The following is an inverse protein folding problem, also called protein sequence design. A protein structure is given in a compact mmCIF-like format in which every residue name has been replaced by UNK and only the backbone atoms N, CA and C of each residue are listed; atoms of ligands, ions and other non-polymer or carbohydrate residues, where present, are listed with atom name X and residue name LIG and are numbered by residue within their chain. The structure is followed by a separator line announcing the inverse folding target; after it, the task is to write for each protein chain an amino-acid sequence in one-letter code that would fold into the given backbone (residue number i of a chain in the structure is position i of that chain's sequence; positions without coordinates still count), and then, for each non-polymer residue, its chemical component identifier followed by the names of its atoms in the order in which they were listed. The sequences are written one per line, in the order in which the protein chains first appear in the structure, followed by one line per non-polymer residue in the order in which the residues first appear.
data_IF_401889955255
#
_entry.id   IF_401889955255
#
_cell.length_a   1.000
_cell.length_b   1.000
_cell.length_c   1.000
_cell.angle_alpha   90.00
_cell.angle_beta   90.00
_cell.angle_gamma   90.00
#
_symmetry.space_group_name_H-M   'P 1'
#
loop_
_entity.id
_entity.type
_entity.pdbx_description
1 polymer ?
#
# COMPACT_ATOMS: atom_id res chain seq x y z
N UNK A 1 -15.45 7.81 59.57
CA UNK A 1 -14.53 8.80 59.11
C UNK A 1 -13.29 7.69 57.91
N UNK A 2 -14.26 7.58 56.68
CA UNK A 2 -13.06 6.80 55.52
C UNK A 2 -12.26 7.75 55.55
N UNK A 3 -10.91 6.88 56.02
CA UNK A 3 -9.24 7.59 55.36
C UNK A 3 -9.26 7.10 53.65
N UNK A 4 -9.37 8.66 53.06
CA UNK A 4 -9.26 8.40 51.34
C UNK A 4 -7.46 7.94 51.74
N UNK A 5 -7.52 6.95 51.01
CA UNK A 5 -5.98 6.16 50.42
C UNK A 5 -5.55 7.07 49.17
N UNK A 6 -4.59 8.15 49.10
CA UNK A 6 -3.89 9.18 48.51
C UNK A 6 -3.99 8.65 47.39
N UNK A 7 -4.57 8.91 46.38
CA UNK A 7 -4.27 8.38 44.98
C UNK A 7 -2.71 9.25 44.74
N UNK A 8 -1.86 7.59 44.37
CA UNK A 8 -0.14 7.45 43.51
C UNK A 8 -0.75 7.60 42.35
N UNK A 9 0.39 9.29 42.45
CA UNK A 9 0.53 9.77 41.18
C UNK A 9 1.38 8.83 40.40
N UNK A 10 1.39 9.21 38.90
CA UNK A 10 1.77 8.38 38.22
C UNK A 10 3.58 8.57 38.36
N UNK A 11 3.92 10.05 38.44
CA UNK A 11 5.19 10.72 39.17
C UNK A 11 5.55 9.68 40.35
N UNK A 12 5.12 9.35 40.90
CA UNK A 12 5.99 8.76 42.33
C UNK A 12 6.25 7.27 41.78
N UNK A 13 6.15 6.57 40.77
CA UNK A 13 6.53 5.58 40.15
C UNK A 13 8.31 5.75 40.21
N UNK A 14 9.27 4.97 40.02
CA UNK A 14 10.68 4.96 39.88
C UNK A 14 10.82 5.00 38.03
N UNK A 15 11.33 5.66 38.04
CA UNK A 15 11.60 6.48 36.70
C UNK A 15 11.95 5.38 35.30
N UNK A 16 12.45 4.53 35.64
CA UNK A 16 12.33 3.42 34.90
C UNK A 16 11.16 2.46 34.44
N UNK A 17 10.05 2.56 35.26
CA UNK A 17 8.55 2.32 34.85
C UNK A 17 8.00 3.56 34.18
N UNK A 18 8.32 4.82 34.77
CA UNK A 18 7.84 5.99 33.96
C UNK A 18 8.35 5.77 32.27
N UNK A 19 9.53 5.48 32.07
CA UNK A 19 9.82 5.30 30.80
C UNK A 19 9.89 4.34 30.17
N UNK A 20 9.36 3.23 30.76
CA UNK A 20 8.44 2.11 30.31
C UNK A 20 7.05 2.44 29.66
N UNK A 21 6.24 2.92 30.77
CA UNK A 21 5.36 3.50 30.62
C UNK A 21 4.97 4.37 29.40
N UNK A 22 5.28 5.33 29.39
CA UNK A 22 5.60 6.74 28.00
C UNK A 22 6.34 5.56 26.94
N UNK A 23 7.15 4.78 26.59
CA UNK A 23 7.89 3.84 25.58
C UNK A 23 6.56 3.27 24.73
N UNK A 24 5.53 2.69 25.21
CA UNK A 24 4.27 2.36 24.83
C UNK A 24 3.53 3.40 24.07
N UNK A 25 3.30 4.81 24.26
CA UNK A 25 2.55 5.39 23.74
C UNK A 25 3.13 6.11 22.52
N UNK A 26 1.96 6.79 21.82
CA UNK A 26 2.29 7.02 20.52
C UNK A 26 2.76 8.81 20.49
N UNK A 27 4.10 8.64 19.92
CA UNK A 27 4.36 10.11 19.79
C UNK A 27 3.81 11.24 20.21
N UNK A 28 2.88 11.57 19.34
CA UNK A 28 2.00 12.55 19.52
C UNK A 28 1.43 12.61 21.19
N UNK A 29 1.39 11.26 21.74
CA UNK A 29 0.97 10.97 23.23
C UNK A 29 2.19 11.70 24.00
N UNK A 30 3.39 11.28 23.27
CA UNK A 30 4.39 11.36 24.22
C UNK A 30 4.76 12.97 25.00
N UNK A 31 4.65 13.46 23.39
CA UNK A 31 4.23 15.21 23.36
C UNK A 31 3.61 15.90 24.07
N UNK A 32 2.41 15.38 24.23
CA UNK A 32 1.32 15.41 25.18
C UNK A 32 1.73 15.68 26.74
N UNK A 33 2.21 14.28 27.59
CA UNK A 33 2.51 14.55 28.40
C UNK A 33 4.11 15.08 28.75
N UNK A 34 4.41 15.62 27.76
CA UNK A 34 5.82 16.29 27.94
C UNK A 34 5.53 17.96 28.41
N UNK A 35 4.13 18.39 27.85
CA UNK A 35 3.21 19.36 28.47
C UNK A 35 2.81 19.50 29.77
N UNK A 36 2.28 18.66 30.53
CA UNK A 36 1.47 18.69 31.51
C UNK A 36 2.45 18.69 32.57
N UNK A 37 3.76 18.38 32.63
CA UNK A 37 4.49 18.78 34.04
C UNK A 37 6.15 18.77 33.77
N UNK A 38 6.20 19.57 35.01
CA UNK A 38 8.09 20.02 34.36
C UNK A 38 8.58 18.30 34.61
N UNK A 39 8.21 17.41 35.41
CA UNK A 39 8.72 16.46 35.44
C UNK A 39 8.76 15.21 34.06
N UNK A 40 7.72 15.42 33.61
CA UNK A 40 7.94 14.34 32.13
C UNK A 40 8.33 15.21 31.40
N UNK A 41 8.55 16.39 31.21
CA UNK A 41 9.40 17.41 30.24
C UNK A 41 11.07 16.76 30.53
N UNK A 42 11.32 16.97 31.72
CA UNK A 42 12.83 16.26 32.30
C UNK A 42 12.87 15.06 32.16
N UNK A 43 12.14 13.50 31.85
CA UNK A 43 12.05 12.38 31.61
C UNK A 43 12.31 12.29 30.45
N UNK A 44 11.41 12.91 29.57
CA UNK A 44 11.41 13.33 27.77
C UNK A 44 12.66 13.96 26.98
N UNK A 45 12.82 14.86 28.13
CA UNK A 45 13.75 15.74 27.43
C UNK A 45 15.60 15.68 27.83
N UNK A 46 15.75 14.45 28.40
CA UNK A 46 16.81 13.43 29.06
C UNK A 46 17.39 12.63 27.87
N UNK A 47 18.77 13.02 27.64
CA UNK A 47 19.12 12.35 26.33
C UNK A 47 19.39 10.82 26.68
N UNK A 48 19.62 10.43 27.50
CA UNK A 48 19.79 9.27 27.87
C UNK A 48 18.73 8.40 27.92
N UNK A 49 17.61 8.64 28.14
CA UNK A 49 16.03 8.00 27.76
C UNK A 49 15.53 7.97 26.64
N UNK A 50 16.45 8.81 25.67
CA UNK A 50 15.81 9.34 24.25
C UNK A 50 15.37 7.23 23.59
N UNK A 51 16.67 6.33 23.82
CA UNK A 51 16.40 5.29 23.16
C UNK A 51 15.60 4.61 23.79
N UNK A 52 15.62 4.64 24.85
CA UNK A 52 14.50 3.41 25.76
C UNK A 52 13.10 3.91 25.37
N UNK A 53 12.86 5.55 25.32
CA UNK A 53 11.34 6.10 24.67
C UNK A 53 11.01 5.72 23.74
N UNK A 54 11.85 5.80 22.71
CA UNK A 54 11.66 5.89 21.18
C UNK A 54 11.83 5.16 20.41
N UNK A 55 12.45 4.27 20.72
CA UNK A 55 12.85 2.96 19.75
C UNK A 55 12.29 1.98 19.69
N UNK A 56 11.07 1.34 20.92
CA UNK A 56 10.03 0.30 20.89
C UNK A 56 9.15 0.93 19.64
N UNK A 57 8.88 1.99 19.52
CA UNK A 57 7.84 2.69 19.11
C UNK A 57 7.76 2.73 16.96
N UNK A 58 9.69 3.70 17.15
CA UNK A 58 10.21 3.37 16.29
C UNK A 58 10.39 1.75 15.55
N UNK A 59 10.54 0.51 16.33
CA UNK A 59 10.45 -0.69 15.74
C UNK A 59 9.25 -0.97 15.11
N UNK A 60 8.04 -0.82 15.96
CA UNK A 60 6.62 -1.36 15.69
C UNK A 60 6.36 -0.62 14.33
N UNK A 61 6.72 0.57 14.17
CA UNK A 61 6.32 1.30 12.90
C UNK A 61 7.06 0.99 11.85
N UNK A 62 8.40 0.40 11.80
CA UNK A 62 9.04 -0.02 11.05
C UNK A 62 8.72 -1.32 10.41
N UNK A 63 7.69 -2.62 11.52
CA UNK A 63 7.46 -3.87 11.40
C UNK A 63 6.53 -3.49 10.65
N UNK A 64 5.21 -2.67 11.06
CA UNK A 64 4.05 -2.50 10.29
C UNK A 64 4.29 -2.29 8.75
N UNK A 65 5.14 -0.78 8.56
CA UNK A 65 5.38 -0.71 7.08
C UNK A 65 5.88 -1.64 6.49
N UNK A 66 7.38 -2.53 6.95
CA UNK A 66 7.81 -3.72 6.41
C UNK A 66 6.70 -4.87 6.32
N UNK A 67 5.25 -5.22 7.36
CA UNK A 67 4.40 -6.26 7.07
C UNK A 67 3.03 -5.65 6.08
N UNK A 68 3.32 -4.44 5.21
CA UNK A 68 2.13 -3.71 4.76
C UNK A 68 2.86 -3.74 3.29
N UNK A 69 4.39 -3.59 3.23
CA UNK A 69 5.17 -3.61 1.70
C UNK A 69 4.94 -5.32 1.85
N UNK A 70 5.44 -5.95 1.89
CA UNK A 70 5.28 -7.58 1.93
C UNK A 70 4.31 -7.76 1.93
N UNK A 71 3.45 -7.74 2.31
CA UNK A 71 1.85 -7.76 1.86
C UNK A 71 1.68 -7.98 0.68
N UNK A 72 1.84 -6.50 -0.08
CA UNK A 72 1.36 -6.41 -1.52
C UNK A 72 3.13 -6.64 -2.48
N UNK A 73 3.81 -7.01 -2.33
CA UNK A 73 5.28 -7.06 -2.91
C UNK A 73 5.66 -9.04 -2.84
N UNK A 74 5.43 -9.18 -1.41
CA UNK A 74 6.14 -10.79 -1.58
C UNK A 74 4.70 -11.49 -2.07
N UNK A 75 4.75 -11.93 -2.89
CA UNK A 75 3.54 -12.62 -4.15
C UNK A 75 4.11 -13.96 -4.34
N UNK A 76 5.36 -14.60 -4.11
CA UNK A 76 5.77 -15.41 -4.17
C UNK A 76 4.71 -16.86 -3.49
N UNK A 77 4.22 -18.38 -4.28
CA UNK A 77 3.47 -18.83 -3.91
C UNK A 77 2.01 -18.32 -3.79
N UNK A 78 1.51 -17.03 -4.06
CA UNK A 78 0.32 -16.42 -3.95
C UNK A 78 -0.60 -16.81 -5.16
N UNK A 79 -1.61 -17.13 -4.91
CA UNK A 79 -2.74 -17.44 -5.96
C UNK A 79 -3.08 -15.87 -6.85
N UNK A 80 -3.13 -16.10 -8.49
CA UNK A 80 -3.18 -14.70 -9.18
C UNK A 80 -4.48 -13.65 -8.46
N UNK A 81 -5.46 -14.57 -8.25
CA UNK A 81 -6.75 -13.55 -7.76
C UNK A 81 -6.26 -12.75 -6.37
N UNK A 82 -5.86 -13.94 -5.35
CA UNK A 82 -5.21 -13.18 -4.34
C UNK A 82 -4.33 -12.13 -4.13
N UNK A 83 -3.46 -12.65 -5.24
CA UNK A 83 -2.18 -11.49 -5.61
C UNK A 83 -2.68 -10.17 -5.79
N UNK A 84 -3.74 -10.27 -7.00
CA UNK A 84 -4.27 -8.79 -7.39
C UNK A 84 -4.99 -8.32 -6.23
N UNK A 85 -5.91 -9.14 -5.37
CA UNK A 85 -6.64 -8.34 -4.37
C UNK A 85 -5.85 -7.79 -3.02
N UNK A 86 -4.37 -8.22 -2.93
CA UNK A 86 -3.59 -7.53 -1.94
C UNK A 86 -2.94 -6.23 -2.77
N UNK A 87 -2.62 -6.19 -4.25
CA UNK A 87 -2.00 -5.39 -4.91
C UNK A 87 -2.78 -4.12 -5.00
N UNK A 88 -4.36 -4.44 -5.07
CA UNK A 88 -5.35 -3.19 -5.21
C UNK A 88 -5.88 -2.99 -3.91
N UNK A 89 -5.33 -3.20 -2.84
CA UNK A 89 -5.60 -2.95 -1.36
C UNK A 89 -5.17 -1.84 -0.90
N UNK A 90 -4.05 -0.98 -1.36
CA UNK A 90 -4.04 0.26 -1.12
C UNK A 90 -3.90 0.99 -2.39
N UNK A 91 -4.64 0.75 -3.19
CA UNK A 91 -4.98 1.32 -4.98
C UNK A 91 -5.95 1.80 -5.08
N UNK A 92 -6.37 3.21 -5.16
CA UNK A 92 -7.73 3.20 -5.71
C UNK A 92 -7.88 2.32 -7.68
N UNK A 93 -9.43 1.94 -7.78
CA UNK A 93 -9.58 1.32 -8.91
C UNK A 93 -10.21 2.30 -10.05
N UNK A 94 -9.02 2.70 -10.86
CA UNK A 94 -9.55 3.51 -11.95
C UNK A 94 -10.16 3.13 -12.67
N UNK A 95 -11.55 4.05 -13.42
CA UNK A 95 -12.13 3.62 -14.38
C UNK A 95 -12.06 3.87 -15.29
N UNK A 96 -10.48 4.31 -15.96
CA UNK A 96 -10.11 4.50 -17.62
C UNK A 96 -9.17 3.19 -17.39
N UNK A 97 -9.64 2.72 -18.81
CA UNK A 97 -8.49 2.08 -19.02
C UNK A 97 -7.15 1.97 -19.50
N UNK A 98 -6.75 3.27 -19.70
CA UNK A 98 -5.41 3.20 -19.50
C UNK A 98 -4.81 3.27 -18.24
N UNK A 99 -5.39 4.06 -17.48
CA UNK A 99 -4.31 3.64 -16.06
C UNK A 99 -4.64 2.52 -15.62
N UNK A 100 -5.82 1.56 -15.49
CA UNK A 100 -5.75 0.00 -15.42
C UNK A 100 -4.52 -0.36 -16.40
N UNK A 101 -4.32 -0.27 -16.97
CA UNK A 101 -3.70 -1.13 -18.06
C UNK A 101 -1.99 -1.02 -17.05
N UNK A 102 -1.79 -0.19 -17.12
CA UNK A 102 -0.16 0.62 -16.09
C UNK A 102 -0.29 -0.20 -15.12
N UNK A 103 -1.14 -0.36 -14.37
CA UNK A 103 -1.60 -1.10 -12.81
C UNK A 103 -1.22 -2.81 -13.55
N UNK A 104 -2.66 -3.08 -13.75
CA UNK A 104 -2.04 -4.51 -14.35
C UNK A 104 -0.94 -4.97 -15.07
N UNK A 105 -0.39 -4.20 -15.98
CA UNK A 105 1.13 -4.69 -16.39
C UNK A 105 1.89 -5.25 -15.10
N UNK A 106 2.39 -3.74 -14.16
CA UNK A 106 3.08 -4.08 -13.41
C UNK A 106 2.96 -5.00 -12.48
N UNK A 107 1.03 -5.32 -12.04
CA UNK A 107 0.99 -6.79 -11.47
C UNK A 107 1.36 -7.91 -11.84
N UNK A 108 1.24 -8.13 -12.74
CA UNK A 108 1.47 -9.13 -14.19
C UNK A 108 2.85 -9.17 -13.97
N UNK A 109 4.27 -8.47 -14.05
CA UNK A 109 5.00 -8.41 -14.61
C UNK A 109 6.10 -8.84 -12.79
N UNK A 110 5.29 -8.34 -11.95
CA UNK A 110 5.78 -8.28 -10.72
C UNK A 110 5.15 -10.04 -10.10
N UNK A 111 4.35 -10.21 -10.17
CA UNK A 111 3.79 -11.76 -9.55
C UNK A 111 4.22 -12.66 -10.33
N UNK A 112 4.12 -12.46 -11.88
CA UNK A 112 4.44 -13.59 -13.02
C UNK A 112 6.56 -13.90 -12.62
N UNK A 113 7.15 -13.24 -11.69
CA UNK A 113 8.54 -12.95 -11.75
C UNK A 113 8.83 -13.53 -10.30
N UNK A 114 7.80 -13.93 -9.36
CA UNK A 114 7.87 -14.59 -8.42
C UNK A 114 7.36 -16.15 -7.83
N UNK A 115 6.70 -16.25 -9.07
CA UNK A 115 6.11 -17.83 -9.31
C UNK A 115 7.37 -18.69 -9.84
N UNK A 116 7.48 -19.64 -9.18
CA UNK A 116 8.58 -20.52 -9.21
C UNK A 116 8.11 -21.69 -10.06
N UNK A 117 8.86 -21.95 -11.16
CA UNK A 117 7.95 -22.61 -12.10
C UNK A 117 8.47 -24.21 -11.89
N UNK A 118 7.39 -24.79 -12.42
CA UNK A 118 7.53 -26.70 -12.49
C UNK A 118 8.86 -27.09 -12.81
N UNK A 119 9.61 -27.73 -12.00
CA UNK A 119 11.16 -28.22 -12.31
C UNK A 119 11.53 -29.22 -13.53
N UNK A 120 10.03 -29.57 -14.15
CA UNK A 120 9.86 -30.50 -15.12
C UNK A 120 10.07 -30.32 -16.50
N UNK A 121 10.03 -28.30 -16.85
CA UNK A 121 10.04 -28.03 -18.21
C UNK A 121 11.29 -27.49 -18.59
N UNK A 122 11.82 -28.36 -19.64
CA UNK A 122 13.40 -28.06 -19.99
C UNK A 122 13.69 -26.59 -20.25
N UNK A 123 14.81 -25.95 -19.61
CA UNK A 123 15.19 -24.48 -19.34
C UNK A 123 15.80 -23.70 -20.69
N UNK A 124 15.46 -24.18 -21.91
CA UNK A 124 16.11 -23.62 -23.39
C UNK A 124 15.45 -23.23 -24.03
N UNK A 125 14.15 -22.30 -24.00
CA UNK A 125 13.10 -21.84 -24.48
C UNK A 125 13.24 -20.88 -23.90
N UNK A 126 13.70 -19.70 -24.36
CA UNK A 126 13.71 -18.34 -23.84
C UNK A 126 12.14 -18.40 -23.39
N UNK A 127 11.53 -18.14 -22.73
CA UNK A 127 10.35 -18.38 -22.60
C UNK A 127 9.42 -16.96 -21.98
N UNK A 128 8.94 -16.42 -22.94
CA UNK A 128 7.56 -15.42 -23.07
C UNK A 128 7.24 -15.63 -21.38
N UNK A 129 6.96 -14.95 -21.09
CA UNK A 129 5.59 -14.52 -20.18
C UNK A 129 4.50 -14.35 -20.27
N UNK A 130 3.44 -14.82 -20.59
CA UNK A 130 2.22 -14.71 -20.79
C UNK A 130 1.28 -13.46 -20.56
N UNK A 131 2.38 -12.15 -20.52
CA UNK A 131 2.21 -11.26 -20.40
C UNK A 131 0.53 -10.57 -20.68
N UNK A 132 0.30 -10.66 -21.71
CA UNK A 132 -1.26 -10.42 -22.78
C UNK A 132 -2.09 -11.29 -21.91
N UNK A 133 -2.51 -12.42 -21.57
CA UNK A 133 -3.25 -13.23 -21.11
C UNK A 133 -3.11 -12.71 -19.32
N UNK A 134 -2.49 -12.53 -18.82
CA UNK A 134 -2.38 -11.75 -17.41
C UNK A 134 -2.75 -11.08 -17.35
N UNK A 135 -2.93 -9.72 -18.00
CA UNK A 135 -3.15 -8.73 -18.09
C UNK A 135 -4.95 -8.14 -18.48
N UNK A 136 -4.85 -9.43 -19.60
CA UNK A 136 -6.08 -9.57 -19.75
C UNK A 136 -7.43 -10.27 -19.06
N UNK A 137 -6.59 -11.39 -18.00
CA UNK A 137 -7.62 -11.65 -17.33
C UNK A 137 -7.37 -11.28 -15.68
N UNK A 138 -6.44 -10.18 -15.32
CA UNK A 138 -6.82 -9.47 -14.69
C UNK A 138 -7.81 -7.82 -15.02
N UNK A 139 -7.59 -7.88 -15.92
CA UNK A 139 -8.39 -6.52 -16.56
C UNK A 139 -9.94 -7.28 -16.23
N UNK A 140 -9.95 -8.07 -17.06
CA UNK A 140 -11.60 -8.63 -17.00
C UNK A 140 -12.21 -9.18 -15.93
N UNK A 141 -11.50 -10.09 -14.31
CA UNK A 141 -11.57 -9.32 -13.15
C UNK A 141 -12.32 -8.58 -12.76
N UNK A 142 -11.02 -7.09 -12.82
CA UNK A 142 -11.53 -6.17 -11.84
C UNK A 142 -12.60 -4.97 -12.91
N UNK A 143 -12.61 -5.37 -14.45
CA UNK A 143 -14.16 -4.83 -15.01
C UNK A 143 -15.37 -5.62 -14.81
N UNK A 144 -15.25 -6.83 -14.21
CA UNK A 144 -16.74 -7.93 -13.55
C UNK A 144 -17.07 -7.43 -12.30
N UNK A 145 -15.40 -6.71 -11.86
CA UNK A 145 -15.97 -6.23 -10.78
C UNK A 145 -16.73 -4.74 -10.08
N UNK A 146 -16.30 -3.90 -11.15
CA UNK A 146 -16.72 -2.69 -11.18
C UNK A 146 -17.98 -2.83 -11.74
N UNK A 147 -18.71 -3.31 -12.96
CA UNK A 147 -19.81 -3.83 -13.37
C UNK A 147 -20.64 -3.95 -12.37
N UNK A 148 -20.43 -5.26 -11.50
CA UNK A 148 -21.25 -5.95 -10.28
C UNK A 148 -21.40 -5.08 -8.81
N UNK A 149 -20.38 -4.39 -8.54
CA UNK A 149 -20.71 -3.30 -7.33
C UNK A 149 -20.52 -2.37 -7.54
N UNK A 150 -20.86 -1.38 -8.46
CA UNK A 150 -19.86 0.02 -8.52
C UNK A 150 -21.31 0.87 -9.08
N UNK A 151 -22.63 0.13 -8.63
CA UNK A 151 -23.58 0.98 -8.85
C UNK A 151 -23.96 1.97 -10.01
N UNK A 152 -23.11 2.17 -11.06
CA UNK A 152 -22.83 3.36 -12.03
C UNK A 152 -22.92 2.65 -13.72
N UNK A 153 -24.37 2.45 -13.93
CA UNK A 153 -24.79 2.15 -15.14
C UNK A 153 -24.96 0.03 -14.86
N UNK A 154 -26.47 -0.01 -14.50
CA UNK A 154 -26.72 -1.46 -14.84
C UNK A 154 -26.67 -1.78 -16.72
N UNK A 155 -25.55 -2.07 -17.13
CA UNK A 155 -25.05 -3.09 -18.07
C UNK A 155 -25.88 -4.28 -18.17
N UNK A 156 -27.23 -4.03 -18.69
CA UNK A 156 -28.07 -5.04 -18.53
C UNK A 156 -27.65 -6.45 -17.82
N UNK A 157 -28.58 -7.41 -16.91
CA UNK A 157 -28.19 -8.74 -16.66
C UNK A 157 -27.00 -9.21 -17.34
N UNK A 158 -25.91 -8.64 -16.75
CA UNK A 158 -24.55 -9.25 -17.80
C UNK A 158 -24.93 -10.74 -17.04
N UNK A 159 -25.16 -12.05 -18.03
CA UNK A 159 -24.89 -13.63 -18.06
C UNK A 159 -23.32 -13.47 -17.75
N UNK A 160 -23.36 -13.62 -16.16
CA UNK A 160 -22.23 -14.16 -15.72
C UNK A 160 -21.67 -15.56 -16.12
N UNK A 161 -21.82 -16.17 -16.69
CA UNK A 161 -21.30 -18.07 -17.15
C UNK A 161 -20.94 -17.20 -18.99
N UNK A 162 -21.82 -16.44 -19.57
CA UNK A 162 -21.37 -15.61 -20.53
C UNK A 162 -20.13 -15.30 -20.71
N UNK A 163 -20.04 -14.13 -19.73
CA UNK A 163 -18.52 -13.11 -19.32
C UNK A 163 -17.89 -14.18 -19.17
N UNK A 164 -17.92 -15.33 -17.81
CA UNK A 164 -16.70 -16.29 -17.59
C UNK A 164 -16.06 -16.94 -18.86
N UNK A 165 -17.54 -17.77 -19.65
CA UNK A 165 -16.94 -18.31 -20.70
C UNK A 165 -16.45 -17.90 -21.38
N UNK A 166 -16.70 -16.59 -22.11
CA UNK A 166 -15.55 -15.27 -23.10
C UNK A 166 -14.37 -15.46 -22.45
N UNK A 167 -14.18 -14.92 -21.16
CA UNK A 167 -13.34 -14.74 -20.63
C UNK A 167 -12.22 -16.35 -20.49
N UNK A 168 -12.43 -17.05 -20.32
CA UNK A 168 -11.80 -18.95 -20.52
C UNK A 168 -11.47 -18.74 -21.49
N UNK A 169 -12.28 -18.63 -22.71
CA UNK A 169 -12.00 -18.77 -24.38
C UNK A 169 -10.74 -18.12 -24.43
N UNK A 170 -10.87 -16.65 -24.65
CA UNK A 170 -9.93 -15.87 -25.18
C UNK A 170 -8.42 -15.56 -24.31
N UNK A 171 -8.33 -15.73 -23.11
CA UNK A 171 -6.91 -16.38 -22.20
C UNK A 171 -6.62 -17.44 -22.62
N UNK A 172 -7.39 -18.79 -22.54
CA UNK A 172 -6.45 -19.83 -23.04
C UNK A 172 -6.30 -20.35 -24.26
N UNK A 173 -7.46 -20.26 -25.27
CA UNK A 173 -7.53 -20.20 -26.90
C UNK A 173 -5.86 -20.11 -27.60
N UNK A 174 -5.04 -19.26 -27.15
CA UNK A 174 -3.90 -18.51 -27.66
C UNK A 174 -2.35 -19.14 -26.39
N UNK A 175 -2.34 -19.46 -25.24
CA UNK A 175 -1.76 -19.98 -24.60
C UNK A 175 -2.05 -20.63 -23.39
N UNK A 176 -3.24 -21.56 -23.89
CA UNK A 176 -3.44 -22.50 -22.17
C UNK A 176 -2.06 -23.10 -21.71
N UNK A 177 -1.20 -23.73 -22.21
CA UNK A 177 0.37 -24.41 -21.63
C UNK A 177 0.74 -23.13 -20.94
N UNK A 178 0.90 -22.11 -21.21
CA UNK A 178 1.63 -20.96 -20.26
C UNK A 178 0.85 -20.81 -19.45
N UNK A 179 -0.60 -20.24 -19.51
CA UNK A 179 -1.37 -19.86 -18.69
C UNK A 179 -1.45 -21.01 -17.18
N UNK A 180 -1.63 -22.83 -17.55
CA UNK A 180 -1.23 -23.50 -16.99
C UNK A 180 -0.30 -23.85 -15.82
N UNK A 181 1.01 -23.04 -16.45
CA UNK A 181 2.34 -22.81 -15.60
C UNK A 181 1.80 -22.52 -14.68
N UNK A 182 0.93 -21.55 -14.61
CA UNK A 182 1.07 -20.42 -13.46
C UNK A 182 -0.31 -21.10 -12.89
N UNK A 183 -0.54 -22.35 -12.72
CA UNK A 183 -1.72 -22.98 -12.50
C UNK A 183 -3.20 -21.88 -12.58
N UNK A 184 -3.16 -21.67 -13.81
CA UNK A 184 -4.31 -21.23 -13.94
C UNK A 184 -5.29 -21.79 -14.86
N UNK A 185 -6.21 -22.55 -14.92
CA UNK A 185 -7.18 -23.14 -15.61
C UNK A 185 -8.39 -22.68 -15.94
N UNK A 186 -8.95 -22.91 -16.97
CA UNK A 186 -11.02 -22.35 -17.29
C UNK A 186 -11.40 -22.94 -16.07
N UNK A 187 -11.45 -23.81 -14.93
CA UNK A 187 -11.96 -24.04 -13.81
C UNK A 187 -11.58 -22.94 -13.02
N UNK A 188 -10.34 -23.13 -13.02
CA UNK A 188 -9.98 -21.86 -11.45
C UNK A 188 -10.41 -20.31 -12.64
N UNK A 189 -10.30 -20.03 -13.65
CA UNK A 189 -11.19 -18.62 -14.08
C UNK A 189 -12.04 -18.13 -13.52
N UNK A 190 -13.16 -19.37 -13.73
CA UNK A 190 -14.50 -19.32 -13.48
C UNK A 190 -14.91 -19.27 -11.67
N UNK A 191 -13.79 -19.53 -11.31
CA UNK A 191 -13.86 -19.93 -9.73
C UNK A 191 -13.55 -18.52 -9.16
N UNK A 192 -12.67 -18.03 -10.00
CA UNK A 192 -12.30 -16.40 -9.78
C UNK A 192 -13.12 -15.37 -9.98
N UNK A 193 -14.24 -15.76 -11.17
CA UNK A 193 -14.97 -14.39 -11.35
C UNK A 193 -16.20 -14.78 -10.45
N UNK A 194 -16.81 -16.06 -9.89
CA UNK A 194 -17.81 -16.41 -8.60
C UNK A 194 -17.24 -15.73 -7.88
N UNK A 195 -15.75 -15.74 -7.04
CA UNK A 195 -15.53 -15.38 -5.60
C UNK A 195 -15.96 -13.54 -6.25
N UNK A 196 -15.16 -13.30 -7.09
CA UNK A 196 -15.00 -11.73 -7.47
C UNK A 196 -17.11 -11.39 -7.58
N UNK A 197 -17.56 -12.06 -7.95
CA UNK A 197 -19.13 -11.62 -8.03
C UNK A 197 -19.96 -11.16 -6.55
N UNK A 198 -19.61 -12.70 -5.71
CA UNK A 198 -20.34 -12.83 -4.59
C UNK A 198 -19.32 -11.90 -3.62
N UNK A 199 -18.32 -11.52 -3.50
CA UNK A 199 -17.86 -10.52 -2.44
C UNK A 199 -17.60 -9.32 -2.81
N UNK A 200 -18.11 -8.07 -2.76
CA UNK A 200 -17.73 -6.52 -3.19
C UNK A 200 -16.42 -6.40 -2.51
N UNK A 201 -15.95 -7.00 -1.54
CA UNK A 201 -14.27 -6.68 -0.86
C UNK A 201 -13.40 -7.82 -1.84
N UNK A 202 -13.98 -8.10 -2.91
CA UNK A 202 -12.44 -8.93 -3.19
C UNK A 202 -11.49 -8.43 -3.79
N UNK A 203 -11.65 -7.81 -4.52
CA UNK A 203 -10.53 -6.96 -5.79
C UNK A 203 -10.56 -5.15 -4.74
N UNK A 204 -11.26 -4.98 -4.05
CA UNK A 204 -11.06 -3.86 -3.80
C UNK A 204 -11.46 -3.60 -1.98
N UNK A 205 -11.07 -3.09 -1.28
CA UNK A 205 -11.60 -2.74 -0.03
C UNK A 205 -13.47 -1.66 -0.44
N UNK A 206 -14.13 -1.80 0.67
CA UNK A 206 -15.35 -0.94 -0.10
C UNK A 206 -15.13 0.93 0.08
N UNK A 207 -14.02 1.10 0.61
CA UNK A 207 -14.03 2.53 0.56
C UNK A 207 -12.80 2.80 -0.28
N UNK A 208 -13.47 2.63 -1.82
CA UNK A 208 -12.55 2.27 -3.68
C UNK A 208 -13.66 2.70 -4.28
N UNK A 209 -15.11 2.66 -3.53
CA UNK A 209 -16.10 3.53 -4.59
C UNK A 209 -15.22 4.68 -4.99
N UNK A 210 -15.53 5.58 -6.04
CA UNK A 210 -15.31 6.53 -6.58
C UNK A 210 -16.30 7.09 -6.13
N UNK A 211 -16.60 7.57 -5.00
CA UNK A 211 -16.60 9.37 -4.19
C UNK A 211 -15.33 9.96 -5.48
N UNK A 212 -16.13 10.54 -6.48
CA UNK A 212 -14.98 11.37 -7.54
C UNK A 212 -14.20 12.63 -6.21
N UNK A 213 -12.90 11.77 -6.04
CA UNK A 213 -12.08 12.11 -5.07
C UNK A 213 -11.26 13.38 -6.11
N UNK A 214 -11.65 14.93 -6.37
CA UNK A 214 -11.17 15.57 -6.64
C UNK A 214 -9.43 15.28 -7.29
N UNK A 215 -8.97 15.48 -8.24
CA UNK A 215 -7.30 15.02 -8.58
C UNK A 215 -6.43 15.95 -7.15
N UNK A 216 -7.34 16.79 -6.64
CA UNK A 216 -6.66 17.71 -5.75
C UNK A 216 -6.68 17.13 -4.25
N UNK A 217 -7.28 16.04 -4.03
CA UNK A 217 -7.70 15.05 -3.14
C UNK A 217 -6.79 13.74 -2.66
N UNK A 218 -6.73 13.47 -3.94
CA UNK A 218 -5.23 12.70 -3.94
C UNK A 218 -3.88 12.94 -4.21
N UNK A 219 -4.15 14.60 -4.31
CA UNK A 219 -2.78 15.49 -4.51
C UNK A 219 -2.30 15.61 -3.06
N UNK A 220 -2.99 15.54 -1.69
CA UNK A 220 -2.86 15.78 -0.36
C UNK A 220 -2.14 14.93 0.35
N UNK A 221 -1.66 13.80 -0.41
CA UNK A 221 -0.91 12.81 0.02
C UNK A 221 0.49 12.99 -0.62
N UNK A 222 1.54 13.84 -0.23
CA UNK A 222 2.52 13.98 -0.72
C UNK A 222 3.78 12.93 -0.59
N UNK A 223 4.12 12.46 -2.07
CA UNK A 223 4.91 11.59 -1.73
C UNK A 223 6.49 12.04 -1.45
N UNK A 224 6.97 10.89 -0.65
CA UNK A 224 8.37 10.75 -0.06
C UNK A 224 9.14 10.12 -0.92
N UNK A 225 8.80 8.82 -1.79
CA UNK A 225 10.15 8.13 -2.54
C UNK A 225 9.50 8.90 -4.15
N UNK A 226 10.21 8.93 -4.95
CA UNK A 226 10.03 9.27 -6.49
C UNK A 226 9.06 8.40 -7.20
N UNK A 227 8.11 8.86 -8.02
CA UNK A 227 7.06 8.20 -8.67
C UNK A 227 7.39 8.83 -10.25
N UNK A 228 7.82 8.04 -11.06
CA UNK A 228 8.51 8.54 -11.98
C UNK A 228 7.20 9.39 -12.76
N UNK A 229 6.25 8.01 -13.16
CA UNK A 229 4.99 8.41 -13.79
C UNK A 229 3.82 8.31 -12.87
N UNK A 230 3.11 9.39 -11.86
CA UNK A 230 1.62 8.88 -11.60
C UNK A 230 0.47 9.67 -12.59
N UNK A 231 -0.10 8.93 -13.42
CA UNK A 231 -1.17 9.59 -14.16
C UNK A 231 -2.18 9.72 -13.40
N UNK A 232 -2.42 10.85 -13.16
CA UNK A 232 -3.50 11.69 -12.59
C UNK A 232 -4.64 11.94 -13.35
N UNK A 233 -5.96 10.80 -13.18
CA UNK A 233 -7.09 11.52 -14.41
C UNK A 233 -7.22 12.76 -13.72
N UNK A 234 -7.78 13.89 -14.76
CA UNK A 234 -8.08 14.36 -14.74
C UNK A 234 -9.47 15.10 -15.66
N UNK A 235 -10.60 14.93 -15.14
CA UNK A 235 -11.79 15.49 -16.14
C UNK A 235 -11.69 16.70 -16.38
N UNK A 236 -11.61 16.58 -17.58
CA UNK A 236 -12.18 17.80 -18.69
C UNK A 236 -13.66 18.18 -18.46
N UNK A 237 -14.29 17.02 -19.21
CA UNK A 237 -15.62 17.17 -19.13
C UNK A 237 -16.06 15.45 -18.38
N UNK A 238 -17.71 15.87 -18.81
CA UNK A 238 -18.06 14.31 -17.61
C UNK A 238 -17.62 12.85 -18.85
N UNK A 239 -17.37 13.43 -19.82
CA UNK A 239 -16.80 12.08 -20.73
C UNK A 239 -15.64 12.42 -21.35
N UNK A 240 -14.41 13.21 -20.98
CA UNK A 240 -13.40 13.50 -21.55
C UNK A 240 -12.25 13.28 -20.43
N UNK A 241 -11.52 12.66 -20.40
CA UNK A 241 -10.36 13.02 -19.55
C UNK A 241 -9.09 12.85 -20.04
N UNK A 242 -7.96 13.84 -19.50
CA UNK A 242 -6.86 14.25 -19.51
C UNK A 242 -6.29 13.44 -19.01
N UNK A 243 -5.17 12.63 -19.38
CA UNK A 243 -3.66 12.19 -18.37
C UNK A 243 -2.56 12.64 -18.33
N UNK A 244 -2.40 13.69 -18.11
CA UNK A 244 -1.50 14.51 -17.78
C UNK A 244 -0.54 13.43 -16.77
N UNK A 245 0.90 13.35 -17.69
CA UNK A 245 2.04 12.14 -17.01
C UNK A 245 2.29 13.65 -15.81
N UNK A 246 2.02 12.95 -14.31
CA UNK A 246 2.42 14.10 -13.30
C UNK A 246 3.82 13.00 -13.04
N UNK A 247 4.78 13.78 -13.37
CA UNK A 247 5.85 13.68 -12.78
C UNK A 247 5.88 14.04 -11.26
N UNK A 248 5.57 13.31 -10.65
CA UNK A 248 5.61 13.62 -9.28
C UNK A 248 6.78 13.42 -8.46
N UNK A 249 8.12 14.49 -8.29
CA UNK A 249 8.92 14.55 -7.74
C UNK A 249 8.80 14.08 -5.80
N UNK A 250 8.92 12.70 -5.73
CA UNK A 250 9.33 12.44 -4.56
C UNK A 250 10.29 13.15 -3.54
N UNK A 251 10.03 13.61 -2.12
CA UNK A 251 10.95 14.23 -2.15
C UNK A 251 12.54 13.82 -2.22
N UNK A 252 12.66 12.74 -1.57
CA UNK A 252 14.02 12.11 -2.03
C UNK A 252 13.56 10.61 -3.00
N UNK A 253 14.79 9.47 -3.44
CA UNK A 253 14.80 8.41 -4.25
C UNK A 253 14.26 7.63 -2.65
N UNK A 254 13.78 6.22 -2.78
CA UNK A 254 13.81 5.32 -1.77
C UNK A 254 15.26 4.43 -1.38
N UNK A 255 16.27 5.14 -1.58
CA UNK A 255 17.53 4.80 -0.78
C UNK A 255 17.54 5.92 0.29
N UNK A 256 17.50 7.22 0.50
CA UNK A 256 17.54 7.95 0.54
C UNK A 256 16.52 7.98 1.96
N UNK A 257 15.36 7.73 1.42
CA UNK A 257 14.07 6.99 2.84
C UNK A 257 14.33 6.06 3.75
N UNK A 258 14.88 5.21 3.03
CA UNK A 258 15.65 4.03 4.07
C UNK A 258 16.81 4.19 4.79
N UNK A 259 17.60 4.55 4.19
CA UNK A 259 18.89 5.07 5.13
C UNK A 259 18.38 6.03 6.52
N UNK A 260 17.61 7.45 6.12
CA UNK A 260 17.26 7.80 7.04
C UNK A 260 16.48 7.48 8.60
N UNK A 261 15.41 6.73 7.71
CA UNK A 261 13.98 6.08 8.63
C UNK A 261 14.66 4.51 8.83
N UNK A 262 15.64 4.32 8.53
CA UNK A 262 14.93 2.04 8.59
C UNK A 262 14.30 1.43 8.28
N UNK A 263 13.44 1.96 6.85
CA UNK A 263 12.18 1.45 6.97
C UNK A 263 12.54 0.40 5.53
N UNK A 264 12.09 -0.89 4.70
CA UNK A 264 12.50 -1.27 3.60
C UNK A 264 12.23 -0.46 2.84
N UNK A 265 13.12 -0.55 1.56
CA UNK A 265 12.95 0.14 0.18
C UNK A 265 11.78 -0.81 -0.78
N UNK A 266 10.45 -0.10 -1.08
CA UNK A 266 9.91 -0.21 -2.18
C UNK A 266 11.09 -1.18 -3.28
N UNK A 267 10.43 -2.46 -3.73
CA UNK A 267 11.36 -3.29 -4.60
C UNK A 267 10.96 -2.66 -6.44
N UNK A 268 12.33 -3.03 -6.53
CA UNK A 268 12.19 -1.74 -8.34
C UNK A 268 11.30 -2.00 -9.27
N UNK A 269 10.74 -3.71 -9.28
CA UNK A 269 9.64 -3.96 -10.19
C UNK A 269 8.48 -3.28 -9.73
N UNK A 270 7.74 -3.12 -8.51
CA UNK A 270 7.14 -2.04 -7.80
C UNK A 270 7.20 -0.09 -7.61
N UNK A 271 8.70 -0.12 -8.31
CA UNK A 271 9.01 1.34 -8.39
C UNK A 271 7.93 2.25 -9.68
N UNK A 272 7.61 2.95 -9.26
CA UNK A 272 6.27 3.85 -9.78
C UNK A 272 5.02 3.37 -9.44
N UNK A 273 4.76 2.57 -9.23
CA UNK A 273 3.52 1.90 -8.44
C UNK A 273 2.65 1.78 -6.97
N UNK A 274 3.91 2.05 -6.23
CA UNK A 274 3.94 2.46 -4.59
C UNK A 274 4.50 3.48 -3.96
N UNK A 275 4.45 4.25 -3.27
CA UNK A 275 5.32 4.97 -2.80
C UNK A 275 4.54 5.21 -1.47
N UNK A 276 5.86 5.51 -0.34
CA UNK A 276 5.79 5.90 0.71
C UNK A 276 5.39 7.38 0.94
N UNK A 277 3.88 7.95 1.63
CA UNK A 277 3.41 9.65 1.32
C UNK A 277 3.53 9.44 3.28
N UNK A 278 4.03 11.20 3.01
CA UNK A 278 3.32 11.58 4.39
C UNK A 278 2.20 11.50 4.75
N UNK A 279 1.87 11.29 5.76
CA UNK A 279 0.17 11.11 6.18
C UNK A 279 -0.16 12.95 6.86
N UNK A 280 0.89 13.89 6.86
CA UNK A 280 0.55 15.27 7.31
C UNK A 280 1.78 15.83 6.68
N UNK A 281 1.19 17.46 6.28
CA UNK A 281 2.20 18.28 5.88
C UNK A 281 3.15 18.61 7.01
N UNK A 282 2.88 18.14 8.46
CA UNK A 282 4.50 18.37 9.41
C UNK A 282 5.44 17.57 8.81
N UNK A 283 5.01 16.13 8.78
CA UNK A 283 6.12 15.00 8.44
C UNK A 283 6.86 15.36 7.37
N UNK A 284 6.42 16.00 6.49
CA UNK A 284 7.09 16.05 4.63
C UNK A 284 8.18 17.58 5.41
N UNK A 285 7.62 18.46 5.15
CA UNK A 285 8.08 19.63 6.09
C UNK A 285 9.44 19.32 6.85
N UNK A 286 9.39 18.29 7.91
CA UNK A 286 10.87 17.43 8.75
C UNK A 286 11.39 17.13 7.48
N UNK A 287 10.47 15.98 6.77
CA UNK A 287 11.43 15.25 5.75
C UNK A 287 12.39 16.26 5.08
N UNK A 288 11.80 17.32 4.80
CA UNK A 288 12.94 18.09 3.43
C UNK A 288 13.54 19.10 4.22
N UNK A 289 13.32 19.01 5.63
CA UNK A 289 14.84 20.09 6.01
C UNK A 289 15.80 19.28 6.24
N UNK A 290 15.56 17.76 6.45
CA UNK A 290 16.45 16.41 6.71
C UNK A 290 17.06 16.40 5.68
N UNK A 291 16.80 16.23 4.08
CA UNK A 291 17.05 16.37 2.62
C UNK A 291 18.26 17.04 2.59
N UNK A 292 17.92 18.65 2.82
CA UNK A 292 18.65 20.13 3.59
C UNK A 292 19.82 19.36 4.11
N UNK A 293 20.03 18.14 5.17
CA UNK A 293 21.19 18.16 5.87
C UNK A 293 20.78 18.26 7.61
N UNK A 294 19.71 19.14 7.82
CA UNK A 294 19.00 18.53 9.41
C UNK A 294 18.84 17.24 9.61
N UNK A 295 19.83 17.50 11.12
CA UNK A 295 19.16 15.92 11.95
C UNK A 295 17.77 15.98 12.02
N UNK A 296 17.09 14.58 12.30
CA UNK A 296 15.81 14.66 12.83
C UNK A 296 16.49 14.05 14.46
N UNK A 297 15.55 14.59 15.50
CA UNK A 297 15.44 14.24 16.74
C UNK A 297 14.62 12.18 16.88
N UNK A 298 15.19 12.09 17.75
CA UNK A 298 14.38 10.47 18.09
C UNK A 298 12.94 10.26 18.32
N UNK A 299 12.28 11.70 18.99
CA UNK A 299 11.39 11.76 18.98
C UNK A 299 9.92 12.07 17.43
N UNK A 300 11.02 12.57 16.50
CA UNK A 300 10.63 13.13 15.22
C UNK A 300 10.56 12.38 14.66
N UNK A 301 11.79 11.40 14.51
CA UNK A 301 11.62 9.69 13.52
C UNK A 301 10.78 9.05 13.90
N UNK A 302 10.50 8.86 15.22
CA UNK A 302 9.09 8.49 16.03
C UNK A 302 7.63 8.45 15.40
N UNK A 303 7.72 10.11 15.57
CA UNK A 303 6.14 11.07 14.96
C UNK A 303 6.06 10.44 13.25
N UNK A 304 7.05 10.92 12.10
CA UNK A 304 7.71 10.78 11.16
C UNK A 304 7.26 9.01 10.70
N UNK A 305 7.80 7.83 11.65
CA UNK A 305 7.42 6.67 11.19
C UNK A 305 6.16 6.18 11.25
N UNK A 306 5.41 6.93 12.20
CA UNK A 306 3.90 6.49 12.75
C UNK A 306 3.00 7.33 11.52
N UNK A 307 3.75 8.54 11.12
CA UNK A 307 2.34 9.28 9.55
C UNK A 307 2.68 8.77 8.75
N UNK A 308 4.19 8.10 8.57
CA UNK A 308 4.23 7.70 7.05
C UNK A 308 2.81 6.53 6.64
N UNK A 309 2.53 6.54 5.52
CA UNK A 309 1.73 5.75 5.16
C UNK A 309 2.22 4.70 3.30
N UNK A 310 2.26 3.63 3.60
CA UNK A 310 2.64 3.08 2.13
C UNK A 310 1.01 3.25 1.20
N UNK A 311 1.38 3.82 0.34
CA UNK A 311 0.36 3.93 -0.67
C UNK A 311 0.86 3.57 -2.17
#
# INVERSE_FOLDING_TARGET
MHAINPVTSASDLPIELEVRILSELPAREIQRCRRISKHFRDVIDEKSNAHLLFQPGQIRSRTKLSDELAYVTDLAGVDLLEAFSRWLSRRAIWRIPECKQVILRAFCDHWAAQQTMPESLDSTTEMEIPDFELQWLSDALLTLHINVHALIDPWGDIDIDEFITTVALLALDQNEEAMQRFGITAEKIRKYGEEVVANANRLAAPIVTPKSVPPNVMLNKRPLTTVRSWRACRPISANDYTFPELHLHGLGDNKWLSEILQIPEIPSTCFQIFAYCAGSDWTYEKLERAEEGNALTELEKTAILQDIILY
#
